data_IF_913806623592
#
_entry.id   IF_913806623592
#
_cell.length_a   1.000
_cell.length_b   1.000
_cell.length_c   1.000
_cell.angle_alpha   90.00
_cell.angle_beta   90.00
_cell.angle_gamma   90.00
#
_symmetry.space_group_name_H-M   'P 1'
#
loop_
_entity.id
_entity.type
_entity.pdbx_description
1 polymer ?
#
# COMPACT_ATOMS: atom_id res chain seq x y z
N UNK A 1 18.62 -4.42 7.81
CA UNK A 1 17.53 -4.88 7.87
C UNK A 1 16.43 -3.83 7.97
N UNK A 2 15.68 -2.87 7.23
CA UNK A 2 15.05 -1.91 7.09
C UNK A 2 13.26 -2.76 7.14
N UNK A 3 12.80 -3.00 8.49
CA UNK A 3 11.35 -3.34 8.44
C UNK A 3 10.42 -2.16 8.03
N UNK A 4 9.89 -2.39 6.66
CA UNK A 4 9.28 -0.98 6.38
C UNK A 4 7.40 -0.90 7.16
N UNK A 5 7.36 -1.63 8.12
CA UNK A 5 5.88 -1.30 8.81
C UNK A 5 6.66 -1.12 10.49
N UNK A 6 6.51 -0.68 11.09
CA UNK A 6 6.61 -0.75 12.81
C UNK A 6 5.43 -1.79 13.11
N UNK A 7 5.99 -1.85 14.59
CA UNK A 7 5.60 -2.97 15.44
C UNK A 7 4.44 -2.27 15.81
N UNK A 8 4.27 -1.08 16.11
CA UNK A 8 2.55 -0.29 16.64
C UNK A 8 1.75 -0.33 15.06
N UNK A 9 1.81 -0.13 14.09
CA UNK A 9 1.39 -0.82 12.84
C UNK A 9 1.11 -2.36 12.44
N UNK A 10 1.82 -2.93 12.76
CA UNK A 10 1.66 -4.41 12.88
C UNK A 10 0.17 -4.85 14.10
N UNK A 11 0.66 -4.19 14.95
CA UNK A 11 -0.19 -4.69 16.08
C UNK A 11 -1.68 -4.14 16.05
N UNK A 12 -1.61 -2.90 15.26
CA UNK A 12 -3.25 -2.43 14.67
C UNK A 12 -3.86 -3.39 13.64
N UNK A 13 -3.06 -3.39 12.69
CA UNK A 13 -3.85 -4.96 11.48
C UNK A 13 -4.30 -5.79 12.20
N UNK A 14 -2.95 -6.63 13.05
CA UNK A 14 -3.10 -7.89 13.63
C UNK A 14 -4.80 -7.32 14.58
N UNK A 15 -4.93 -6.14 14.99
CA UNK A 15 -6.14 -6.24 15.90
C UNK A 15 -7.24 -6.21 15.18
N UNK A 16 -7.28 -5.66 13.81
CA UNK A 16 -8.56 -6.20 13.09
C UNK A 16 -8.81 -7.22 12.54
N UNK A 17 -8.07 -8.15 12.53
CA UNK A 17 -8.37 -9.11 11.77
C UNK A 17 -9.57 -10.00 12.56
N UNK A 18 -10.54 -10.76 11.65
CA UNK A 18 -12.25 -11.41 12.14
C UNK A 18 -12.89 -10.16 12.76
N UNK A 19 -12.64 -8.54 12.43
CA UNK A 19 -13.66 -7.91 12.52
C UNK A 19 -14.21 -7.52 11.43
N UNK A 20 -15.34 -6.73 11.22
CA UNK A 20 -16.47 -6.24 9.93
C UNK A 20 -15.90 -5.11 9.49
N UNK A 21 -15.78 -4.97 8.21
CA UNK A 21 -15.27 -3.92 7.76
C UNK A 21 -16.74 -3.07 7.08
N UNK A 22 -17.01 -1.94 7.49
CA UNK A 22 -18.32 -1.34 7.30
C UNK A 22 -17.93 -0.88 5.56
N UNK A 23 -16.76 -0.16 5.26
CA UNK A 23 -16.59 0.23 3.97
C UNK A 23 -15.15 0.54 3.97
N UNK A 24 -14.97 0.53 2.89
CA UNK A 24 -13.22 1.42 2.41
C UNK A 24 -13.46 2.48 2.00
N UNK A 25 -12.56 3.56 2.36
CA UNK A 25 -12.82 4.66 1.71
C UNK A 25 -11.21 4.70 0.89
N UNK A 26 -11.09 5.41 0.13
CA UNK A 26 -9.78 6.36 -0.25
C UNK A 26 -10.04 7.61 -0.90
N UNK A 27 -8.59 8.46 -0.20
CA UNK A 27 -9.05 10.51 -0.82
C UNK A 27 -8.10 10.12 -1.55
N UNK A 28 -8.58 10.58 -2.89
CA UNK A 28 -8.35 10.89 -4.11
C UNK A 28 -7.73 12.34 -4.52
N UNK A 29 -6.62 12.41 -5.42
CA UNK A 29 -6.65 13.39 -5.97
C UNK A 29 -7.41 14.32 -6.88
N UNK A 30 -8.24 15.73 -6.69
CA UNK A 30 -9.87 16.24 -7.73
C UNK A 30 -9.12 17.36 -8.50
N UNK A 31 -8.71 17.17 -10.01
CA UNK A 31 -9.03 18.69 -10.56
C UNK A 31 -7.45 18.27 -11.40
N UNK A 32 -6.70 17.78 -11.20
CA UNK A 32 -5.50 17.84 -12.38
C UNK A 32 -6.03 16.56 -13.48
N UNK A 33 -6.08 17.08 -14.89
CA UNK A 33 -6.07 16.16 -16.06
C UNK A 33 -4.79 16.34 -16.66
N UNK A 34 -3.76 14.70 -16.29
CA UNK A 34 -3.08 14.44 -16.93
C UNK A 34 -2.96 14.11 -18.41
N UNK A 35 -2.35 14.17 -19.30
CA UNK A 35 -1.97 13.35 -20.46
C UNK A 35 -2.57 12.16 -20.76
N UNK A 36 -2.80 11.27 -22.08
CA UNK A 36 -3.78 10.60 -21.57
C UNK A 36 -3.67 8.90 -21.76
N UNK A 37 -2.05 9.29 -21.96
CA UNK A 37 -1.41 7.88 -21.12
C UNK A 37 -1.13 7.58 -19.16
N UNK A 38 -1.24 8.98 -18.32
CA UNK A 38 -0.74 9.06 -17.36
C UNK A 38 -2.46 8.65 -16.88
N UNK A 39 -3.57 9.18 -17.61
CA UNK A 39 -5.14 8.81 -17.25
C UNK A 39 -5.05 7.57 -16.56
N UNK A 40 -4.61 6.47 -17.00
CA UNK A 40 -4.90 5.29 -16.66
C UNK A 40 -4.43 4.84 -15.21
N UNK A 41 -3.61 5.25 -14.84
CA UNK A 41 -2.54 4.90 -13.62
C UNK A 41 -2.62 6.24 -12.43
N UNK A 42 -2.82 7.32 -13.08
CA UNK A 42 -3.03 8.23 -11.63
C UNK A 42 -4.44 8.28 -11.52
N UNK A 43 -5.47 7.63 -11.81
CA UNK A 43 -6.77 7.37 -11.15
C UNK A 43 -6.80 6.27 -10.02
N UNK A 44 -5.80 5.94 -9.51
CA UNK A 44 -4.85 5.11 -8.72
C UNK A 44 -4.33 5.53 -7.68
N UNK A 45 -3.85 6.99 -7.50
CA UNK A 45 -2.94 7.54 -6.63
C UNK A 45 -4.18 7.78 -5.55
N UNK A 46 -4.58 7.18 -4.25
CA UNK A 46 -4.77 7.48 -3.04
C UNK A 46 -3.73 8.08 -2.55
N UNK A 47 -4.17 8.94 -1.83
CA UNK A 47 -3.15 9.41 -0.72
C UNK A 47 -3.43 8.78 0.55
N UNK A 48 -4.63 8.82 1.03
CA UNK A 48 -4.88 8.01 1.96
C UNK A 48 -6.34 6.86 1.86
N UNK A 49 -5.72 5.55 2.53
CA UNK A 49 -6.75 4.60 2.94
C UNK A 49 -7.31 4.93 4.40
N UNK A 50 -8.67 4.64 4.13
CA UNK A 50 -9.26 4.29 5.14
C UNK A 50 -10.39 3.13 5.49
N UNK A 51 -10.17 1.89 6.38
CA UNK A 51 -10.72 0.87 6.51
C UNK A 51 -11.83 1.28 7.48
N UNK A 52 -12.88 0.84 7.16
CA UNK A 52 -13.96 1.41 8.77
C UNK A 52 -14.21 0.46 9.10
N UNK A 53 -14.10 -0.10 10.80
CA UNK A 53 -14.59 -1.04 11.50
C UNK A 53 -14.79 0.03 12.66
N UNK A 54 -16.74 -0.02 12.86
CA UNK A 54 -17.33 0.18 13.56
C UNK A 54 -17.33 1.70 13.62
N UNK A 55 -17.14 2.26 14.94
CA UNK A 55 -17.21 3.64 15.18
C UNK A 55 -15.70 4.32 14.93
N UNK A 56 -15.16 3.39 14.38
CA UNK A 56 -13.30 3.44 13.83
C UNK A 56 -13.07 3.51 12.97
N UNK A 57 -11.56 4.29 12.31
CA UNK A 57 -11.54 3.79 10.82
C UNK A 57 -9.86 3.58 11.18
N UNK A 58 -9.34 2.74 10.93
CA UNK A 58 -7.52 2.21 10.38
C UNK A 58 -7.40 3.38 8.78
N UNK A 59 -6.42 4.32 9.73
CA UNK A 59 -6.06 4.90 8.37
C UNK A 59 -5.00 4.50 8.11
N UNK A 60 -4.43 4.58 6.66
CA UNK A 60 -2.68 4.06 6.33
C UNK A 60 -2.47 4.82 5.33
N UNK A 61 -1.13 5.07 4.92
CA UNK A 61 -0.94 6.36 4.46
C UNK A 61 0.66 5.82 3.99
N UNK A 62 1.05 5.59 3.02
CA UNK A 62 2.72 5.93 2.60
C UNK A 62 3.38 7.37 3.10
N UNK A 63 4.29 7.00 4.38
CA UNK A 63 4.91 8.75 4.32
C UNK A 63 6.13 8.62 4.78
N UNK A 64 7.15 9.63 4.63
CA UNK A 64 8.28 9.82 4.39
C UNK A 64 8.57 9.03 5.58
N UNK A 65 10.31 8.57 6.07
CA UNK A 65 10.86 8.06 7.06
C UNK A 65 11.75 9.60 7.31
N UNK A 66 11.81 9.87 8.65
CA UNK A 66 12.54 11.33 9.07
C UNK A 66 13.70 10.85 9.42
N UNK A 67 14.89 10.60 8.54
CA UNK A 67 16.45 10.12 8.73
C UNK A 67 16.67 10.51 7.84
N UNK A 68 18.44 10.75 7.90
CA UNK A 68 19.58 11.87 7.14
C UNK A 68 19.56 11.27 5.92
N UNK A 69 18.96 9.57 5.64
CA UNK A 69 19.58 8.97 3.63
C UNK A 69 17.34 9.37 3.85
N UNK A 70 17.16 10.15 3.00
CA UNK A 70 15.54 10.38 2.69
C UNK A 70 15.25 9.26 1.95
N UNK A 71 14.02 9.29 2.19
CA UNK A 71 13.17 8.57 0.89
C UNK A 71 13.42 7.51 -0.69
N UNK A 72 14.37 6.24 0.63
CA UNK A 72 14.22 5.44 -0.33
C UNK A 72 13.09 4.77 -0.56
N UNK A 73 12.51 4.19 0.53
CA UNK A 73 11.65 3.06 0.29
C UNK A 73 10.47 3.57 0.54
N UNK A 74 8.96 2.57 0.09
CA UNK A 74 7.80 3.27 1.14
C UNK A 74 7.94 2.73 2.35
N UNK A 75 6.95 3.10 2.61
CA UNK A 75 6.73 3.36 4.33
C UNK A 75 5.20 3.77 5.06
N UNK A 76 4.94 2.47 5.49
CA UNK A 76 3.51 2.48 5.32
C UNK A 76 3.70 2.53 7.03
N UNK A 77 2.58 3.73 7.29
CA UNK A 77 2.13 4.54 8.29
C UNK A 77 0.70 4.28 8.92
N UNK A 78 0.31 3.52 9.84
CA UNK A 78 -1.10 2.67 10.23
C UNK A 78 -1.39 3.26 11.27
N UNK A 79 -2.43 4.00 11.38
CA UNK A 79 -3.41 4.42 13.12
C UNK A 79 -4.67 4.56 12.59
N UNK A 80 -4.99 4.01 14.41
CA UNK A 80 -6.33 4.00 14.57
C UNK A 80 -7.18 5.51 14.96
N UNK A 81 -8.24 6.36 13.97
CA UNK A 81 -8.70 7.25 14.20
C UNK A 81 -10.11 7.42 14.54
N UNK A 82 -11.19 8.15 14.83
CA UNK A 82 -12.37 8.17 14.94
C UNK A 82 -13.21 9.26 13.89
N UNK A 83 -12.27 9.78 13.26
CA UNK A 83 -12.97 10.40 12.23
C UNK A 83 -11.77 10.46 11.10
N UNK A 84 -12.54 10.41 9.61
CA UNK A 84 -11.38 10.53 8.63
C UNK A 84 -11.22 11.99 8.42
N UNK A 85 -9.96 12.60 7.91
CA UNK A 85 -9.74 13.53 7.56
C UNK A 85 -9.39 14.00 6.01
N UNK A 86 -10.39 14.97 5.94
CA UNK A 86 -10.17 15.26 4.34
C UNK A 86 -9.36 16.52 4.02
N UNK A 87 -8.38 16.52 2.63
CA UNK A 87 -7.92 17.68 2.54
C UNK A 87 -9.09 18.42 1.49
N UNK A 88 -9.74 18.94 1.40
CA UNK A 88 -10.36 19.62 0.70
C UNK A 88 -10.21 20.50 -0.62
N UNK A 89 -8.93 20.60 -0.30
CA UNK A 89 -8.38 22.06 -1.12
C UNK A 89 -8.12 21.46 -2.75
N UNK A 90 -7.50 20.04 -2.67
CA UNK A 90 -7.53 19.03 -3.69
C UNK A 90 -7.86 17.67 -3.99
N UNK A 91 -8.71 17.19 -2.89
CA UNK A 91 -8.74 15.71 -2.66
C UNK A 91 -10.22 16.03 -1.93
N UNK A 92 -10.72 14.51 -2.69
CA UNK A 92 -11.63 14.02 -1.60
C UNK A 92 -12.03 12.45 -1.57
N UNK A 93 -12.66 12.68 -0.62
CA UNK A 93 -13.10 10.83 0.00
C UNK A 93 -13.78 10.19 -0.85
N UNK A 94 -13.48 9.36 -1.26
CA UNK A 94 -14.53 8.18 -2.16
C UNK A 94 -14.87 7.05 -1.68
N UNK A 95 -16.27 6.63 -1.75
CA UNK A 95 -16.47 5.05 -1.12
C UNK A 95 -16.15 3.95 -1.98
N UNK A 96 -15.31 2.78 -2.11
CA UNK A 96 -15.29 2.07 -2.31
C UNK A 96 -16.86 0.39 -2.15
N UNK A 97 -17.46 1.16 -1.79
CA UNK A 97 -18.23 0.11 -0.84
C UNK A 97 -17.94 -1.57 -0.68
N UNK A 98 -17.20 -1.46 -0.23
CA UNK A 98 -16.55 -2.76 -0.05
C UNK A 98 -16.59 -3.22 1.79
N UNK A 99 -17.95 -4.28 1.87
CA UNK A 99 -17.62 -4.58 3.21
C UNK A 99 -17.76 -6.25 3.83
N UNK A 100 -17.33 -6.31 4.92
CA UNK A 100 -17.47 -8.03 5.20
C UNK A 100 -16.44 -8.32 6.43
N UNK A 101 -16.00 -9.53 6.77
CA UNK A 101 -14.89 -10.00 7.58
C UNK A 101 -13.83 -10.02 6.88
N UNK A 102 -12.67 -9.65 8.03
CA UNK A 102 -11.66 -9.47 7.59
C UNK A 102 -11.08 -11.10 7.65
N UNK A 103 -10.78 -11.76 7.30
CA UNK A 103 -10.20 -13.03 6.93
C UNK A 103 -8.56 -13.26 7.33
N UNK A 104 -8.03 -12.78 6.12
CA UNK A 104 -6.52 -12.21 6.03
C UNK A 104 -5.76 -11.01 5.88
N UNK A 105 -4.90 -10.50 6.54
CA UNK A 105 -3.90 -9.84 6.19
C UNK A 105 -2.48 -10.34 5.91
N UNK A 106 -2.41 -9.77 5.00
CA UNK A 106 -0.35 -10.60 4.82
C UNK A 106 0.39 -9.01 4.06
N UNK A 107 1.76 -9.12 4.46
CA UNK A 107 2.23 -7.91 3.98
C UNK A 107 3.26 -8.52 2.33
N UNK A 108 2.73 -7.91 1.29
CA UNK A 108 4.02 -8.38 0.65
C UNK A 108 5.24 -7.08 0.15
N UNK A 109 6.22 -8.32 0.16
CA UNK A 109 7.45 -7.97 0.83
C UNK A 109 8.49 -8.16 -0.49
N UNK A 110 9.39 -7.67 -1.15
CA UNK A 110 10.59 -7.52 -1.95
C UNK A 110 11.72 -8.12 -1.21
N UNK A 111 12.13 -9.09 -1.44
CA UNK A 111 13.66 -8.81 -0.92
C UNK A 111 14.89 -9.24 -2.28
N UNK A 112 16.17 -8.31 -1.99
CA UNK A 112 16.77 -8.31 -3.31
C UNK A 112 17.88 -7.79 -2.35
N UNK A 113 19.07 -8.38 -3.52
CA UNK A 113 20.42 -8.07 -3.44
C UNK A 113 21.02 -7.01 -4.74
N UNK A 114 22.16 -5.72 -4.21
CA UNK A 114 22.41 -5.26 -5.38
C UNK A 114 23.89 -5.56 -5.60
N UNK A 115 24.10 -4.86 -6.54
CA UNK A 115 25.98 -5.58 -7.49
C UNK A 115 26.99 -5.12 -6.29
N UNK A 116 26.32 -4.02 -5.33
CA UNK A 116 27.43 -3.26 -4.92
C UNK A 116 27.41 -4.08 -3.19
N UNK A 117 26.36 -4.73 -3.12
CA UNK A 117 26.47 -5.80 -1.48
C UNK A 117 25.70 -6.89 -1.61
N UNK A 118 26.49 -7.68 -0.99
CA UNK A 118 25.43 -8.65 -0.65
C UNK A 118 24.33 -9.22 0.35
N UNK A 119 24.20 -7.95 1.38
CA UNK A 119 23.81 -7.81 2.01
C UNK A 119 22.17 -7.76 1.26
N UNK A 120 20.88 -8.62 2.12
CA UNK A 120 19.72 -8.45 1.62
C UNK A 120 18.72 -7.61 1.82
N UNK A 121 18.62 -6.99 1.59
CA UNK A 121 17.21 -5.75 1.46
C UNK A 121 16.16 -6.45 1.84
N UNK A 122 15.22 -5.82 2.17
CA UNK A 122 13.87 -6.52 2.74
C UNK A 122 12.97 -4.92 2.45
N UNK A 123 11.86 -4.98 1.64
CA UNK A 123 10.93 -3.59 1.48
C UNK A 123 9.75 -4.13 1.53
N UNK A 124 8.68 -3.36 2.42
CA UNK A 124 7.50 -3.99 2.68
C UNK A 124 6.54 -2.91 1.26
N UNK A 125 6.12 -3.05 0.65
CA UNK A 125 5.43 -2.28 -0.77
C UNK A 125 3.72 -2.71 -0.83
N UNK A 126 3.43 -3.77 -0.49
CA UNK A 126 1.92 -3.67 -0.16
C UNK A 126 1.37 -4.14 0.84
N UNK A 127 -0.19 -3.74 1.11
CA UNK A 127 -0.84 -4.81 2.21
C UNK A 127 -1.65 -5.06 0.95
N UNK A 128 -2.17 -6.85 1.71
CA UNK A 128 -3.03 -7.53 0.99
C UNK A 128 -3.95 -7.74 2.22
N UNK A 129 -5.24 -7.61 1.71
CA UNK A 129 -6.28 -7.53 2.71
C UNK A 129 -7.50 -8.66 2.32
N UNK A 130 -7.85 -10.08 2.44
CA UNK A 130 -8.96 -10.38 2.39
C UNK A 130 -9.99 -10.54 3.57
N UNK A 131 -10.88 -9.73 2.29
CA UNK A 131 -12.75 -9.43 2.74
C UNK A 131 -13.39 -10.31 2.13
N UNK A 132 -14.08 -11.35 3.00
CA UNK A 132 -15.14 -12.11 2.71
C UNK A 132 -14.97 -12.89 1.36
N UNK A 133 -13.85 -13.22 1.10
CA UNK A 133 -12.78 -14.12 0.28
C UNK A 133 -12.78 -13.63 -1.03
N UNK A 134 -12.54 -12.15 -0.82
CA UNK A 134 -11.78 -11.15 -1.75
C UNK A 134 -11.15 -10.86 -1.89
N UNK A 135 -9.86 -10.52 -2.18
CA UNK A 135 -8.71 -10.19 -1.98
C UNK A 135 -8.27 -8.82 -2.36
N UNK A 136 -7.56 -7.54 -1.76
CA UNK A 136 -7.56 -6.06 -1.87
C UNK A 136 -6.41 -5.60 -1.53
N UNK A 137 -5.48 -5.13 -2.30
CA UNK A 137 -4.59 -4.58 -1.92
C UNK A 137 -4.00 -3.08 -1.78
N UNK A 138 -3.24 -2.81 -0.92
CA UNK A 138 -2.74 -1.43 -0.85
C UNK A 138 -1.27 -1.43 -0.96
N UNK A 139 -1.07 -0.61 -2.25
CA UNK A 139 0.19 -0.26 -2.87
C UNK A 139 0.58 0.61 -2.27
N UNK A 140 1.87 0.49 -2.19
CA UNK A 140 3.18 1.92 -2.18
C UNK A 140 3.79 1.51 -2.96
N UNK A 141 4.00 2.84 -4.03
CA UNK A 141 4.30 2.70 -5.43
C UNK A 141 6.36 2.96 -5.23
N UNK A 142 6.34 3.51 -4.76
CA UNK A 142 7.93 4.84 -4.13
C UNK A 142 7.61 4.87 -2.64
N UNK A 143 8.94 5.57 -2.36
CA UNK A 143 8.41 6.39 -1.23
C UNK A 143 8.10 7.87 -1.33
N UNK A 144 7.28 8.07 -2.34
CA UNK A 144 6.73 9.64 -2.09
C UNK A 144 5.71 9.29 -1.28
N UNK A 145 5.36 10.41 -0.36
CA UNK A 145 4.30 10.68 0.53
C UNK A 145 3.29 10.96 -0.59
N UNK A 146 2.19 10.08 0.02
CA UNK A 146 0.58 9.72 -0.58
C UNK A 146 0.85 8.88 -1.93
N UNK A 147 1.62 8.10 -2.01
CA UNK A 147 1.65 7.34 -3.52
C UNK A 147 0.99 6.17 -3.66
N UNK A 148 -0.06 5.90 -2.38
CA UNK A 148 -0.65 4.79 -2.52
C UNK A 148 -1.55 4.17 -3.51
N UNK A 149 -1.98 2.92 -3.92
CA UNK A 149 -3.32 2.91 -4.69
C UNK A 149 -3.76 1.35 -3.91
N UNK A 150 -5.56 1.56 -3.70
CA UNK A 150 -6.01 0.90 -3.50
C UNK A 150 -7.14 -0.20 -4.62
N UNK A 151 -6.54 -1.74 -5.00
CA UNK A 151 -6.65 -2.36 -5.73
C UNK A 151 -7.72 -3.40 -5.27
N UNK A 152 -8.88 -3.70 -5.74
CA UNK A 152 -9.85 -4.46 -5.86
C UNK A 152 -9.06 -6.06 -6.88
N UNK A 153 -8.63 -6.94 -6.65
CA UNK A 153 -8.11 -7.63 -7.44
C UNK A 153 -8.98 -8.86 -8.61
N UNK A 154 -10.39 -8.27 -7.71
CA UNK A 154 -11.11 -8.99 -8.94
C UNK A 154 -11.88 -8.25 -10.31
N UNK A 155 -11.32 -7.10 -10.16
CA UNK A 155 -11.53 -6.24 -11.09
C UNK A 155 -10.18 -6.23 -12.34
N UNK A 156 -8.90 -6.95 -11.44
CA UNK A 156 -7.86 -6.60 -12.52
C UNK A 156 -7.69 -7.51 -13.65
N UNK A 157 -7.58 -7.44 -15.01
CA UNK A 157 -7.83 -7.36 -16.13
C UNK A 157 -5.96 -8.59 -16.29
N UNK A 158 -5.82 -9.31 -17.95
CA UNK A 158 -4.68 -9.69 -17.57
C UNK A 158 -3.33 -8.56 -18.13
N UNK A 159 -4.03 -7.30 -19.11
CA UNK A 159 -3.45 -6.61 -19.22
C UNK A 159 -2.99 -5.39 -18.15
N UNK A 160 -3.87 -5.10 -16.86
CA UNK A 160 -3.80 -4.17 -15.64
C UNK A 160 -2.67 -4.87 -15.17
N UNK A 161 -2.47 -6.19 -15.11
CA UNK A 161 -2.06 -7.12 -14.32
C UNK A 161 -0.19 -7.17 -14.67
N UNK A 162 -0.01 -7.00 -15.88
CA UNK A 162 1.30 -6.55 -16.19
C UNK A 162 1.84 -5.34 -16.18
N UNK A 163 0.77 -4.28 -16.44
CA UNK A 163 1.05 -3.00 -15.83
C UNK A 163 1.53 -2.65 -14.59
N UNK A 164 0.71 -3.25 -13.65
CA UNK A 164 1.12 -3.09 -12.44
C UNK A 164 2.53 -3.50 -11.86
N UNK A 165 2.54 -4.80 -12.35
CA UNK A 165 3.85 -5.68 -12.30
C UNK A 165 5.14 -4.84 -12.93
N UNK A 166 4.72 -4.23 -14.24
CA UNK A 166 6.05 -3.23 -14.74
C UNK A 166 6.41 -1.95 -13.67
N UNK A 167 5.54 -1.61 -13.60
CA UNK A 167 5.47 -0.48 -12.54
C UNK A 167 6.44 -1.29 -11.58
N UNK A 168 6.15 -1.70 -10.28
CA UNK A 168 6.57 -2.05 -9.33
C UNK A 168 8.20 -2.32 -9.81
N UNK A 169 8.67 -2.68 -10.53
CA UNK A 169 9.69 -3.53 -11.27
C UNK A 169 10.74 -2.19 -11.59
N UNK A 170 9.59 -0.88 -12.52
CA UNK A 170 10.57 0.09 -12.79
C UNK A 170 10.90 1.08 -11.59
N UNK A 171 10.33 0.79 -10.58
CA UNK A 171 10.58 1.60 -9.09
C UNK A 171 12.21 1.18 -9.17
N UNK A 172 12.28 -0.22 -8.86
CA UNK A 172 13.61 -0.83 -8.61
C UNK A 172 14.54 -0.21 -9.29
N UNK A 173 14.19 -0.21 -10.85
CA UNK A 173 14.95 -0.06 -11.75
C UNK A 173 15.38 1.24 -11.65
N UNK A 174 14.82 2.23 -11.41
CA UNK A 174 14.60 3.61 -11.34
C UNK A 174 15.61 4.21 -10.41
N UNK A 175 15.92 3.04 -9.12
CA UNK A 175 16.85 3.26 -8.09
C UNK A 175 18.20 3.18 -8.61
N UNK A 176 18.16 2.64 -10.09
CA UNK A 176 19.40 2.70 -10.26
C UNK A 176 20.39 1.27 -9.16
N UNK A 177 19.27 0.09 -8.92
CA UNK A 177 19.86 -0.67 -8.17
C UNK A 177 19.74 -1.96 -9.48
N UNK A 178 21.11 -2.29 -9.86
CA UNK A 178 21.47 -3.33 -10.43
C UNK A 178 21.24 -4.43 -9.46
N UNK A 179 20.00 -5.20 -9.97
CA UNK A 179 19.51 -5.99 -8.91
C UNK A 179 20.07 -7.39 -9.04
N UNK A 180 21.12 -8.45 -8.73
CA UNK A 180 21.37 -9.55 -8.72
C UNK A 180 20.11 -10.55 -7.83
N UNK A 181 19.29 -10.53 -7.32
CA UNK A 181 18.64 -11.46 -6.37
C UNK A 181 17.26 -10.55 -6.49
N UNK A 182 16.15 -10.89 -6.38
CA UNK A 182 15.05 -10.43 -6.78
C UNK A 182 13.76 -11.10 -6.22
N UNK A 183 12.97 -11.37 -5.05
CA UNK A 183 11.88 -12.35 -5.02
C UNK A 183 11.34 -11.44 -3.79
N UNK A 184 10.27 -11.43 -4.65
CA UNK A 184 8.51 -11.14 -3.91
C UNK A 184 7.76 -12.58 -2.90
N UNK A 185 7.27 -11.88 -2.50
CA UNK A 185 6.65 -13.22 -1.08
C UNK A 185 5.40 -12.15 -0.89
N UNK A 186 4.15 -12.94 -0.11
CA UNK A 186 3.41 -12.47 0.55
C UNK A 186 3.30 -13.27 1.96
N UNK A 187 3.42 -12.50 2.74
CA UNK A 187 4.26 -13.17 4.57
C UNK A 187 2.41 -12.68 5.33
N UNK A 188 2.69 -13.43 5.92
CA UNK A 188 1.41 -13.70 6.72
C UNK A 188 1.36 -12.58 7.78
N UNK A 189 0.43 -12.04 8.32
CA UNK A 189 1.05 -10.73 9.37
C UNK A 189 1.17 -11.48 10.81
N UNK A 190 0.49 -12.56 10.82
CA UNK A 190 1.12 -13.64 11.87
C UNK A 190 2.51 -13.97 12.00
N UNK A 191 3.49 -14.08 11.23
CA UNK A 191 4.81 -14.31 11.02
C UNK A 191 5.27 -13.53 10.83
N UNK A 192 4.91 -11.64 10.82
CA UNK A 192 5.79 -10.64 11.13
C UNK A 192 6.05 -9.88 12.81
N UNK A 193 5.20 -10.67 13.57
CA UNK A 193 5.01 -10.34 15.18
C UNK A 193 6.21 -10.98 15.91
#
# INVERSE_FOLDING_TARGET
>A
MINHINKQSLDILVGIMNQHVDNIFSQKLFGFTPDRSQKRLDENNDVVIYIQIQDSYIEIVNDYIETEEYDEYPNFEIKRCIRMSEDTDYHQIVSNNINGIIEQISIVNDEFTTFYSDEINSIDIAIKITISGHDYYIIAWDAIQGNLSFIDKSIICKEDFWLIRSQISEFWTNKDLDLRYFYRKEIPIADRL
#
